data_IF_370872277905
#
_entry.id   IF_370872277905
#
_cell.length_a   1.000
_cell.length_b   1.000
_cell.length_c   1.000
_cell.angle_alpha   90.00
_cell.angle_beta   90.00
_cell.angle_gamma   90.00
#
_symmetry.space_group_name_H-M   'P 1'
#
loop_
_entity.id
_entity.type
_entity.pdbx_description
1 polymer ?
#
# COMPACT_ATOMS: atom_id res chain seq x y z
N UNK A 1 3.27 -6.70 39.59
CA UNK A 1 1.75 -6.16 38.69
C UNK A 1 2.37 -5.37 37.34
N UNK A 2 2.92 -5.56 36.71
CA UNK A 2 3.22 -4.66 35.30
C UNK A 2 2.25 -3.67 35.10
N UNK A 3 2.29 -2.44 35.24
CA UNK A 3 1.29 -1.50 34.58
C UNK A 3 1.53 -1.29 33.32
N UNK A 4 0.64 -1.81 32.49
CA UNK A 4 0.20 -1.84 31.16
C UNK A 4 0.52 -0.35 30.81
N UNK A 5 1.49 -0.14 30.31
CA UNK A 5 1.45 1.83 29.43
C UNK A 5 0.83 1.81 28.63
N UNK A 6 -0.43 1.98 28.62
CA UNK A 6 -1.49 2.39 27.78
C UNK A 6 -1.18 3.55 27.28
N UNK A 7 -0.70 2.69 25.75
CA UNK A 7 -0.66 3.93 24.61
C UNK A 7 -1.20 5.08 24.58
N UNK A 8 -0.85 6.31 24.58
CA UNK A 8 -1.53 7.58 24.86
C UNK A 8 -2.92 7.92 23.16
N UNK A 9 -3.29 6.80 22.42
CA UNK A 9 -3.79 6.35 21.77
C UNK A 9 -3.97 7.62 20.69
N UNK A 10 -3.23 8.54 20.23
CA UNK A 10 -2.59 9.49 19.40
C UNK A 10 -3.15 9.45 17.72
N UNK A 11 -2.99 8.02 17.72
CA UNK A 11 -2.94 7.33 16.15
C UNK A 11 -4.05 6.20 16.39
N UNK A 12 -4.78 6.29 17.32
CA UNK A 12 -5.95 5.34 17.18
C UNK A 12 -7.24 5.39 17.74
N UNK A 13 -7.55 6.04 18.74
CA UNK A 13 -8.40 6.63 19.61
C UNK A 13 -9.23 7.79 18.30
N UNK A 14 -10.56 6.91 17.83
CA UNK A 14 -10.85 7.47 17.30
C UNK A 14 -12.53 9.06 18.37
N UNK A 15 -12.20 8.38 19.44
CA UNK A 15 -13.08 9.36 20.08
C UNK A 15 -12.49 10.48 21.10
N UNK A 16 -11.02 10.43 20.32
CA UNK A 16 -10.48 11.78 21.08
C UNK A 16 -10.39 11.31 22.72
N UNK A 17 -10.46 10.93 23.15
CA UNK A 17 -10.81 10.82 24.47
C UNK A 17 -9.63 11.20 25.83
N UNK A 18 -8.08 11.50 25.12
CA UNK A 18 -7.25 12.21 25.28
C UNK A 18 -7.55 13.44 25.28
N UNK A 19 -8.11 14.20 25.04
CA UNK A 19 -8.40 15.35 24.66
C UNK A 19 -8.62 16.01 26.08
N UNK A 20 -10.22 15.49 26.48
CA UNK A 20 -10.12 16.00 28.13
C UNK A 20 -9.78 15.38 28.93
N UNK A 21 -9.18 14.35 28.90
CA UNK A 21 -8.02 13.77 29.57
C UNK A 21 -6.50 14.66 29.92
N UNK A 22 -6.06 15.00 29.11
CA UNK A 22 -5.08 15.92 29.24
C UNK A 22 -5.10 16.85 29.00
N UNK A 23 -5.93 17.53 28.28
CA UNK A 23 -6.13 19.66 27.92
C UNK A 23 -7.00 19.88 28.75
N UNK A 24 -7.76 19.25 29.30
CA UNK A 24 -8.98 20.00 30.47
C UNK A 24 -10.35 19.64 29.94
N UNK A 25 -11.43 19.63 30.86
CA UNK A 25 -12.69 19.38 30.29
C UNK A 25 -13.09 20.69 29.47
N UNK A 26 -12.48 21.61 29.72
CA UNK A 26 -13.33 22.79 28.78
C UNK A 26 -12.99 22.40 27.37
N UNK A 27 -12.02 21.82 26.81
CA UNK A 27 -11.83 21.12 25.72
C UNK A 27 -13.12 20.08 24.79
N UNK A 28 -14.07 19.88 25.87
CA UNK A 28 -14.90 19.06 25.59
C UNK A 28 -15.63 19.31 24.21
N UNK A 29 -15.86 20.30 23.79
CA UNK A 29 -16.33 20.78 23.04
C UNK A 29 -15.64 20.61 21.37
N UNK A 30 -14.38 20.82 21.41
CA UNK A 30 -13.17 20.54 20.58
C UNK A 30 -13.45 19.15 19.86
N UNK A 31 -13.17 18.52 21.52
CA UNK A 31 -13.22 16.70 21.07
C UNK A 31 -14.52 15.94 20.52
N UNK A 32 -15.88 16.91 20.88
CA UNK A 32 -16.88 16.14 19.96
C UNK A 32 -16.92 16.35 19.02
N UNK A 33 -16.69 17.72 18.09
CA UNK A 33 -17.10 18.05 16.91
C UNK A 33 -16.33 17.61 16.14
N UNK A 34 -14.56 17.17 16.69
CA UNK A 34 -13.41 16.45 15.93
C UNK A 34 -13.93 15.32 15.83
N UNK A 35 -14.67 14.51 16.79
CA UNK A 35 -14.76 13.05 17.10
C UNK A 35 -15.88 12.51 16.01
N UNK A 36 -17.24 13.65 16.08
CA UNK A 36 -17.86 13.30 14.85
C UNK A 36 -17.84 13.72 13.53
N UNK A 37 -16.55 14.46 13.40
CA UNK A 37 -15.65 14.78 11.91
C UNK A 37 -15.12 13.64 11.44
N UNK A 38 -14.30 12.75 12.18
CA UNK A 38 -13.78 11.93 12.38
C UNK A 38 -14.36 10.65 12.02
N UNK A 39 -15.69 10.21 12.50
CA UNK A 39 -16.96 9.31 12.24
C UNK A 39 -17.46 9.05 10.63
N UNK A 40 -17.08 10.33 9.73
CA UNK A 40 -17.85 10.56 8.64
C UNK A 40 -16.34 10.40 7.29
N UNK A 41 -15.11 10.18 8.45
CA UNK A 41 -14.24 9.99 7.32
C UNK A 41 -13.61 8.12 6.71
N UNK A 42 -13.25 7.83 5.76
CA UNK A 42 -13.49 6.29 5.35
C UNK A 42 -11.75 6.47 5.28
N UNK A 43 -10.52 7.26 5.07
CA UNK A 43 -9.25 7.22 4.83
C UNK A 43 -8.51 7.53 5.56
N UNK A 44 -7.35 7.64 5.52
CA UNK A 44 -5.69 8.68 5.89
C UNK A 44 -6.48 9.33 7.17
N UNK A 45 -6.97 8.48 8.64
CA UNK A 45 -7.35 8.55 9.87
C UNK A 45 -6.31 8.47 10.80
N UNK A 46 -5.07 7.81 10.76
CA UNK A 46 -3.49 8.23 11.34
C UNK A 46 -3.22 9.74 11.05
N UNK A 47 -3.21 10.63 10.17
CA UNK A 47 -2.94 11.30 9.88
C UNK A 47 -3.69 12.41 9.85
N UNK A 48 -4.88 11.68 10.52
CA UNK A 48 -6.28 12.86 10.67
C UNK A 48 -5.80 13.11 12.31
N UNK A 49 -5.86 12.38 13.05
CA UNK A 49 -5.79 12.28 13.97
C UNK A 49 -4.30 12.74 14.72
N UNK A 50 -3.72 12.84 14.40
CA UNK A 50 -2.00 13.14 13.98
C UNK A 50 -2.23 14.70 13.80
N UNK A 51 -3.24 15.30 13.31
CA UNK A 51 -3.36 16.74 12.99
C UNK A 51 -4.38 17.49 14.27
N UNK A 52 -5.52 16.92 14.30
CA UNK A 52 -5.72 17.20 15.23
C UNK A 52 -5.12 17.41 16.47
N UNK A 53 -3.99 16.46 17.18
CA UNK A 53 -2.96 16.50 18.05
C UNK A 53 -2.34 18.00 17.86
N UNK A 54 -1.58 17.64 16.91
CA UNK A 54 -1.09 19.28 16.68
C UNK A 54 -1.74 20.93 16.80
N UNK A 55 -2.81 20.29 16.11
CA UNK A 55 -3.64 21.62 15.91
C UNK A 55 -4.31 21.80 17.48
N UNK A 56 -4.99 21.05 18.34
CA UNK A 56 -5.46 21.07 19.59
C UNK A 56 -4.02 21.70 20.83
N UNK A 57 -2.91 21.65 20.71
CA UNK A 57 -1.50 21.83 21.16
C UNK A 57 -0.86 23.26 21.06
N UNK A 58 -1.33 23.42 19.73
CA UNK A 58 -0.64 24.28 18.73
C UNK A 58 -2.04 25.79 19.68
N UNK A 59 -3.43 25.32 19.67
CA UNK A 59 -4.32 26.60 19.97
C UNK A 59 -4.06 26.80 21.92
N UNK A 60 -3.86 25.39 22.84
CA UNK A 60 -3.59 25.57 23.74
C UNK A 60 -2.57 26.47 23.93
N UNK A 61 -1.52 26.57 23.03
CA UNK A 61 -0.16 27.47 23.33
C UNK A 61 -0.34 28.73 22.56
N UNK A 62 -1.46 28.91 21.77
CA UNK A 62 -0.81 29.93 20.66
C UNK A 62 -2.18 30.70 21.23
N UNK A 63 -3.57 30.18 21.37
CA UNK A 63 -4.74 30.74 21.42
C UNK A 63 -5.50 30.36 22.68
N UNK A 64 -4.97 30.58 23.77
CA UNK A 64 -6.25 29.66 24.62
C UNK A 64 -7.09 30.03 25.03
N UNK A 65 -7.46 31.51 24.38
CA UNK A 65 -9.18 31.72 24.01
C UNK A 65 -9.92 31.05 23.20
N UNK A 66 -9.27 29.81 22.45
CA UNK A 66 -9.56 29.34 21.20
C UNK A 66 -10.39 28.21 22.13
N UNK A 67 -10.19 27.92 23.25
CA UNK A 67 -10.93 26.61 24.04
C UNK A 67 -12.78 26.87 23.83
N UNK A 68 -13.08 28.43 23.48
CA UNK A 68 -13.95 28.64 23.01
C UNK A 68 -14.22 28.36 21.74
N UNK A 69 -15.15 27.77 20.75
CA UNK A 69 -14.94 26.96 19.07
C UNK A 69 -15.37 28.35 18.77
N UNK A 70 -16.18 29.28 19.08
CA UNK A 70 -16.76 30.22 18.55
C UNK A 70 -15.91 31.91 18.56
N UNK A 71 -15.34 31.41 19.85
CA UNK A 71 -14.03 32.70 19.94
C UNK A 71 -12.65 32.96 18.60
N UNK A 72 -12.51 31.01 18.90
CA UNK A 72 -11.47 30.33 17.45
C UNK A 72 -11.83 31.34 16.47
N UNK A 73 -12.97 31.29 15.56
CA UNK A 73 -13.15 31.72 14.46
C UNK A 73 -13.35 33.15 14.68
N UNK A 74 -14.20 33.52 15.45
CA UNK A 74 -14.05 35.14 16.19
C UNK A 74 -12.99 35.95 15.87
N UNK A 75 -11.69 35.68 16.70
CA UNK A 75 -10.82 36.45 16.87
C UNK A 75 -10.86 36.20 18.53
N UNK A 76 -9.66 36.58 18.77
CA UNK A 76 -9.35 37.32 20.34
C UNK A 76 -9.58 38.87 20.28
N UNK A 77 -10.65 39.40 20.98
CA UNK A 77 -10.62 40.71 21.33
C UNK A 77 -9.55 41.51 21.31
N UNK A 78 -8.64 41.46 21.92
CA UNK A 78 -7.11 42.24 21.59
C UNK A 78 -6.17 41.60 20.39
N UNK A 79 -7.47 41.61 19.24
CA UNK A 79 -7.17 41.64 17.87
C UNK A 79 -6.18 40.87 17.06
N UNK A 80 -5.59 39.21 17.85
CA UNK A 80 -5.35 37.86 17.97
C UNK A 80 -5.93 37.32 17.05
N UNK A 81 -5.61 36.43 16.02
CA UNK A 81 -6.30 35.55 15.09
C UNK A 81 -5.47 34.75 15.09
N UNK A 82 -5.84 33.35 14.70
CA UNK A 82 -4.98 32.21 14.27
C UNK A 82 -5.00 32.30 12.83
N UNK A 83 -3.92 31.46 12.25
CA UNK A 83 -3.85 31.48 10.73
C UNK A 83 -3.25 30.22 10.35
N UNK A 84 -3.16 29.94 9.07
CA UNK A 84 -2.21 29.07 8.90
C UNK A 84 -1.05 28.73 8.75
N UNK A 85 -0.31 30.11 8.53
CA UNK A 85 1.11 30.88 8.51
C UNK A 85 1.53 30.47 10.00
N UNK A 86 0.89 30.83 11.13
CA UNK A 86 1.39 30.91 12.53
C UNK A 86 1.32 29.51 12.83
N UNK A 87 0.28 28.16 12.72
CA UNK A 87 0.44 27.01 12.76
C UNK A 87 1.55 26.24 11.97
N UNK A 88 1.19 26.40 10.74
CA UNK A 88 2.69 26.49 10.14
C UNK A 88 4.12 26.36 10.92
N UNK A 89 4.49 27.53 11.53
CA UNK A 89 5.63 28.12 12.52
C UNK A 89 5.57 26.96 13.71
N UNK A 90 4.36 27.18 13.88
CA UNK A 90 4.03 26.16 15.39
C UNK A 90 5.14 24.48 15.26
N UNK A 91 4.10 24.24 13.67
CA UNK A 91 4.74 22.65 13.73
C UNK A 91 6.28 22.55 12.92
N UNK A 92 7.05 23.79 12.49
CA UNK A 92 8.24 23.53 12.00
C UNK A 92 9.49 23.84 13.22
N UNK A 93 8.56 25.21 14.21
CA UNK A 93 9.19 24.91 15.56
C UNK A 93 9.33 23.32 16.36
N UNK A 94 8.49 22.68 16.32
CA UNK A 94 8.29 21.31 16.82
C UNK A 94 8.84 20.35 15.95
N UNK A 95 9.48 20.56 15.06
CA UNK A 95 10.41 19.34 14.34
C UNK A 95 9.34 19.10 12.97
N UNK A 96 8.84 19.22 12.66
CA UNK A 96 7.79 18.99 11.41
C UNK A 96 7.98 19.32 10.25
N UNK A 97 8.42 18.68 9.10
CA UNK A 97 8.29 19.78 7.52
C UNK A 97 7.97 19.08 6.67
N UNK A 98 7.74 17.95 5.96
CA UNK A 98 7.55 17.15 4.97
C UNK A 98 6.10 17.37 4.64
N UNK A 99 5.19 17.16 5.79
CA UNK A 99 3.88 17.12 6.12
C UNK A 99 2.84 17.96 6.60
N UNK A 100 3.54 19.59 6.71
CA UNK A 100 2.92 20.44 7.44
C UNK A 100 1.65 20.67 6.83
N UNK A 101 1.80 20.64 5.09
CA UNK A 101 0.85 21.38 4.40
C UNK A 101 -0.43 20.16 4.87
N UNK A 102 -0.39 19.31 4.40
CA UNK A 102 -1.43 18.35 5.16
C UNK A 102 -2.27 18.34 5.83
N UNK A 103 -0.96 18.78 7.01
CA UNK A 103 -2.31 18.72 8.24
C UNK A 103 -3.18 20.06 8.51
N UNK A 104 -2.70 20.81 8.18
CA UNK A 104 -3.24 22.20 7.71
C UNK A 104 -4.48 22.37 6.65
N UNK A 105 -4.79 21.37 6.04
CA UNK A 105 -5.19 20.68 4.72
C UNK A 105 -6.35 20.20 5.96
N UNK A 106 -6.08 19.37 6.40
CA UNK A 106 -7.38 18.46 7.57
C UNK A 106 -7.79 19.75 8.41
N UNK A 107 -6.84 20.12 9.36
CA UNK A 107 -7.64 21.30 9.90
C UNK A 107 -8.32 22.20 9.17
N UNK A 108 -8.45 22.77 7.87
CA UNK A 108 -9.03 23.72 7.20
C UNK A 108 -10.47 22.58 7.18
N UNK A 109 -10.51 21.59 6.69
CA UNK A 109 -11.74 20.71 6.23
C UNK A 109 -12.75 20.36 7.96
N UNK A 110 -11.84 20.15 8.95
CA UNK A 110 -12.57 20.18 10.27
C UNK A 110 -13.07 21.84 10.46
N UNK A 111 -12.21 22.89 10.44
CA UNK A 111 -12.89 24.03 10.65
C UNK A 111 -14.28 24.20 9.40
N UNK A 112 -14.11 23.99 8.35
CA UNK A 112 -15.29 24.15 7.30
C UNK A 112 -16.46 23.15 7.90
N UNK A 113 -16.34 21.80 8.39
CA UNK A 113 -17.17 20.89 8.91
C UNK A 113 -18.04 21.65 9.86
N UNK A 114 -17.00 22.24 11.13
CA UNK A 114 -17.57 23.38 12.15
C UNK A 114 -18.69 24.16 11.94
N UNK A 115 -17.79 25.08 10.57
CA UNK A 115 -18.82 26.46 10.46
C UNK A 115 -20.13 25.51 9.94
N UNK A 116 -19.99 24.62 8.93
CA UNK A 116 -21.16 24.19 8.26
C UNK A 116 -22.18 23.28 9.35
N UNK A 117 -21.96 22.69 10.30
CA UNK A 117 -23.04 22.21 11.03
C UNK A 117 -23.09 22.47 12.22
N UNK A 118 -22.31 23.19 13.12
CA UNK A 118 -22.25 23.69 14.30
C UNK A 118 -22.47 25.16 14.82
N UNK A 119 -22.00 26.12 13.44
CA UNK A 119 -21.76 27.81 13.25
C UNK A 119 -22.28 28.18 12.08
N UNK A 120 -23.71 27.69 12.12
CA UNK A 120 -24.01 28.56 10.47
C UNK A 120 -25.86 29.09 10.66
N UNK A 121 -26.30 29.89 10.30
CA UNK A 121 -27.58 29.87 10.21
C UNK A 121 -28.37 29.74 9.06
N UNK A 122 -29.69 29.07 9.09
CA UNK A 122 -30.63 28.68 8.08
C UNK A 122 -31.02 30.33 7.61
N UNK A 123 -31.13 30.11 6.25
CA UNK A 123 -31.41 31.31 5.73
C UNK A 123 -32.83 31.24 5.22
N UNK A 124 -33.65 31.99 5.00
CA UNK A 124 -35.42 32.10 4.98
C UNK A 124 -35.04 31.54 3.68
N UNK A 125 -34.31 30.65 2.64
CA UNK A 125 -34.55 30.38 1.94
C UNK A 125 -33.77 28.84 1.58
N UNK A 126 -33.77 28.14 3.08
CA UNK A 126 -33.20 27.17 3.42
C UNK A 126 -31.69 26.56 2.81
N UNK A 127 -30.75 27.50 2.49
CA UNK A 127 -29.61 28.04 2.45
C UNK A 127 -29.08 28.29 3.60
N UNK A 128 -28.16 27.27 4.65
CA UNK A 128 -27.15 27.40 5.39
C UNK A 128 -25.96 28.12 5.26
N UNK A 129 -26.01 29.64 6.03
CA UNK A 129 -24.95 29.90 6.10
C UNK A 129 -23.97 30.35 6.98
N UNK A 130 -22.18 29.82 6.53
CA UNK A 130 -21.60 30.26 7.90
C UNK A 130 -21.55 31.26 8.50
N UNK A 131 -21.52 31.57 9.96
CA UNK A 131 -21.39 32.16 10.54
C UNK A 131 -20.09 33.65 10.92
N UNK A 132 -18.70 32.32 10.28
CA UNK A 132 -17.45 32.71 10.16
C UNK A 132 -17.18 32.50 9.37
N UNK A 133 -15.88 33.04 8.54
CA UNK A 133 -14.83 32.61 7.63
C UNK A 133 -14.08 31.86 8.55
N UNK A 134 -13.33 30.79 7.67
CA UNK A 134 -12.68 30.16 7.72
C UNK A 134 -11.01 30.72 8.39
N UNK A 135 -10.76 30.30 9.41
CA UNK A 135 -8.80 30.99 9.39
C UNK A 135 -7.89 30.64 9.00
N UNK A 136 -8.27 29.07 7.97
CA UNK A 136 -7.08 27.95 7.98
C UNK A 136 -7.70 28.66 6.14
N UNK A 137 -6.21 28.75 5.49
CA UNK A 137 -6.17 28.42 3.98
C UNK A 137 -5.34 27.29 3.73
N UNK A 138 -5.39 26.97 2.63
CA UNK A 138 -4.64 25.71 2.04
C UNK A 138 -2.93 26.53 1.46
N UNK A 139 -2.17 25.74 2.68
CA UNK A 139 -0.73 26.41 2.19
C UNK A 139 -0.36 25.27 1.30
N UNK A 140 0.72 25.87 -0.11
CA UNK A 140 1.25 24.86 -1.05
C UNK A 140 2.17 24.05 -0.41
N UNK A 141 2.49 23.38 -0.77
CA UNK A 141 3.77 22.25 -0.37
C UNK A 141 4.70 23.25 -1.14
N UNK A 142 5.68 23.28 0.53
CA UNK A 142 6.92 24.33 -0.29
C UNK A 142 7.69 23.22 -1.39
N UNK A 143 7.40 23.85 -2.27
CA UNK A 143 8.00 22.90 -3.49
C UNK A 143 9.55 22.08 -3.22
N UNK A 144 9.48 20.95 -2.58
CA UNK A 144 11.03 19.91 -3.15
C UNK A 144 10.80 20.57 -4.75
N UNK A 145 11.94 21.82 -5.28
CA UNK A 145 12.20 20.89 -6.81
C UNK A 145 12.51 19.67 -6.80
N UNK A 146 11.34 19.53 -7.80
CA UNK A 146 11.06 18.35 -8.22
C UNK A 146 12.48 17.95 -9.44
N UNK A 147 13.59 17.37 -8.33
CA UNK A 147 15.23 16.93 -9.13
C UNK A 147 14.71 15.94 -9.71
N UNK A 148 14.49 16.19 -10.73
CA UNK A 148 14.54 14.41 -11.54
C UNK A 148 15.59 13.97 -11.37
N UNK A 149 15.66 12.51 -10.23
CA UNK A 149 16.65 11.95 -9.88
C UNK A 149 17.07 11.68 -11.19
N UNK A 150 18.88 12.37 -11.30
CA UNK A 150 19.81 11.41 -11.91
C UNK A 150 20.03 10.59 -11.50
N UNK A 151 19.88 9.42 -11.75
CA UNK A 151 19.82 7.95 -11.44
C UNK A 151 20.67 7.73 -12.85
N UNK A 152 22.19 6.83 -12.37
CA UNK A 152 23.16 6.22 -13.38
C UNK A 152 22.31 4.92 -13.92
N UNK A 153 22.11 4.63 -15.19
CA UNK A 153 21.92 3.65 -15.65
C UNK A 153 23.26 2.34 -15.04
N UNK A 154 21.72 1.54 -14.65
CA UNK A 154 22.45 0.35 -13.58
C UNK A 154 23.32 -0.87 -15.12
N UNK A 155 24.43 -0.72 -15.02
CA UNK A 155 24.86 -1.67 -15.94
C UNK A 155 24.73 -3.10 -15.87
N UNK A 156 24.15 -3.41 -17.32
CA UNK A 156 23.51 -4.75 -17.65
C UNK A 156 24.16 -5.84 -16.87
N UNK A 157 25.20 -5.80 -16.45
CA UNK A 157 26.12 -7.18 -15.76
C UNK A 157 25.68 -7.41 -14.41
N UNK A 158 24.76 -6.17 -13.92
CA UNK A 158 24.06 -6.67 -12.19
C UNK A 158 22.96 -7.17 -12.70
N UNK A 159 21.88 -6.40 -13.65
CA UNK A 159 20.84 -7.45 -14.07
C UNK A 159 21.62 -8.83 -13.98
N UNK A 160 22.51 -9.50 -15.05
CA UNK A 160 22.85 -10.73 -15.31
C UNK A 160 23.08 -11.44 -13.47
N UNK A 161 23.91 -10.75 -12.89
CA UNK A 161 24.38 -11.43 -11.46
C UNK A 161 23.70 -11.69 -11.10
N UNK A 162 21.83 -10.55 -10.39
CA UNK A 162 20.38 -10.62 -9.85
C UNK A 162 19.70 -11.81 -10.65
N UNK A 163 19.98 -11.88 -12.02
CA UNK A 163 19.20 -13.02 -12.39
C UNK A 163 20.09 -14.75 -11.73
N UNK A 164 21.25 -14.44 -11.60
CA UNK A 164 21.88 -15.74 -11.53
C UNK A 164 21.92 -15.80 -10.11
N UNK A 165 21.43 -14.54 -8.89
CA UNK A 165 21.65 -14.65 -7.46
C UNK A 165 19.68 -15.04 -7.28
N UNK A 166 18.75 -14.80 -7.89
CA UNK A 166 17.43 -14.90 -7.43
C UNK A 166 17.11 -17.03 -8.25
N UNK A 167 17.58 -17.14 -9.48
CA UNK A 167 17.48 -18.09 -9.71
C UNK A 167 18.81 -18.53 -10.79
N UNK A 168 19.26 -19.62 -9.90
CA UNK A 168 20.77 -20.22 -10.69
C UNK A 168 20.81 -20.88 -11.79
N UNK A 169 21.56 -20.70 -12.97
CA UNK A 169 21.06 -21.29 -14.21
C UNK A 169 22.71 -21.33 -14.52
N UNK A 170 22.68 -22.51 -15.47
CA UNK A 170 24.09 -22.70 -15.86
C UNK A 170 24.20 -21.63 -17.03
N UNK A 171 25.23 -20.80 -17.14
CA UNK A 171 25.43 -20.15 -18.04
C UNK A 171 26.45 -20.33 -19.34
N UNK A 172 27.44 -21.40 -19.48
CA UNK A 172 28.96 -21.92 -19.44
C UNK A 172 28.83 -22.95 -20.81
N UNK A 173 27.68 -23.81 -21.00
CA UNK A 173 27.35 -24.22 -22.12
C UNK A 173 26.68 -24.44 -23.36
N UNK A 174 27.45 -23.90 -24.48
CA UNK A 174 26.90 -23.89 -25.20
C UNK A 174 26.03 -24.88 -26.30
N UNK A 175 27.12 -25.93 -25.41
CA UNK A 175 26.63 -27.38 -25.84
C UNK A 175 25.61 -28.25 -24.76
N UNK A 176 25.27 -27.97 -23.82
CA UNK A 176 24.44 -28.09 -22.98
C UNK A 176 22.84 -27.97 -23.26
N UNK A 177 22.26 -29.25 -23.36
CA UNK A 177 21.06 -29.29 -24.13
C UNK A 177 19.99 -29.18 -22.71
N UNK A 178 20.28 -28.40 -21.69
CA UNK A 178 19.39 -28.50 -20.63
C UNK A 178 19.77 -27.02 -19.94
N UNK A 179 18.97 -26.17 -20.27
CA UNK A 179 18.56 -24.75 -20.16
C UNK A 179 18.04 -24.62 -18.71
N UNK A 180 17.64 -25.79 -18.20
CA UNK A 180 16.72 -26.35 -16.93
C UNK A 180 16.91 -26.59 -15.77
N UNK A 181 18.46 -26.61 -15.48
CA UNK A 181 19.23 -26.72 -14.12
C UNK A 181 18.84 -25.67 -13.20
N UNK A 182 18.15 -25.82 -12.24
CA UNK A 182 17.37 -24.58 -11.36
C UNK A 182 16.02 -24.38 -11.76
N UNK A 183 15.02 -25.22 -12.38
CA UNK A 183 14.07 -24.76 -12.41
C UNK A 183 12.97 -24.82 -11.71
N UNK A 184 13.34 -26.18 -10.52
CA UNK A 184 12.24 -26.41 -9.12
C UNK A 184 12.73 -24.70 -8.41
N UNK A 185 11.60 -24.16 -7.07
CA UNK A 185 11.91 -23.79 -6.57
C UNK A 185 12.27 -23.71 -5.20
N UNK A 186 12.99 -25.10 -4.92
CA UNK A 186 13.84 -25.84 -4.56
C UNK A 186 15.43 -25.63 -4.18
N UNK A 187 15.72 -24.76 -5.34
CA UNK A 187 16.73 -24.51 -5.84
C UNK A 187 17.12 -22.76 -5.79
N UNK A 188 15.71 -21.94 -5.64
CA UNK A 188 15.92 -20.26 -5.19
C UNK A 188 15.83 -20.11 -3.90
N UNK A 189 17.23 -21.06 -3.34
CA UNK A 189 17.53 -20.35 -1.85
C UNK A 189 17.50 -19.13 -1.66
N UNK A 190 17.87 -18.23 -2.35
CA UNK A 190 18.23 -16.76 -2.11
C UNK A 190 16.51 -16.11 -1.64
N UNK A 191 15.91 -16.62 -2.78
CA UNK A 191 14.80 -15.96 -3.09
C UNK A 191 13.89 -16.45 -1.64
N UNK A 192 13.76 -17.93 -1.31
CA UNK A 192 13.24 -18.58 -0.40
C UNK A 192 13.67 -17.53 1.44
N UNK A 193 14.97 -17.46 1.19
CA UNK A 193 15.59 -16.75 2.60
C UNK A 193 15.52 -15.47 2.71
N UNK A 194 15.43 -14.38 1.70
CA UNK A 194 16.09 -13.12 1.41
C UNK A 194 14.90 -12.01 1.07
N UNK A 195 14.25 -12.63 0.25
CA UNK A 195 13.33 -11.66 -0.99
C UNK A 195 12.03 -11.13 -0.06
N UNK A 196 10.93 -11.87 0.77
CA UNK A 196 9.94 -11.64 1.54
C UNK A 196 10.69 -10.73 2.96
N UNK A 197 9.96 -10.12 2.92
CA UNK A 197 9.76 -9.25 4.37
C UNK A 197 9.46 -10.41 5.76
N UNK A 198 9.95 -10.92 6.27
CA UNK A 198 9.91 -11.35 7.44
C UNK A 198 9.22 -12.38 6.97
N UNK A 199 7.52 -12.86 7.51
CA UNK A 199 6.83 -14.31 6.95
C UNK A 199 6.66 -13.87 6.09
N UNK A 200 6.10 -12.94 5.23
CA UNK A 200 4.96 -12.77 4.32
C UNK A 200 4.61 -13.28 3.28
N UNK A 201 5.57 -14.54 2.82
CA UNK A 201 5.87 -15.39 1.74
C UNK A 201 5.10 -16.67 2.01
N UNK A 202 4.75 -16.79 3.44
CA UNK A 202 4.67 -18.41 4.20
C UNK A 202 3.50 -17.89 4.58
N UNK A 203 2.68 -19.18 4.01
CA UNK A 203 0.94 -19.30 4.35
C UNK A 203 0.84 -20.56 4.83
N UNK A 204 0.40 -20.77 5.97
CA UNK A 204 -0.19 -21.51 6.99
C UNK A 204 -0.70 -22.37 5.80
N UNK A 205 -0.58 -23.92 6.38
CA UNK A 205 -1.82 -24.83 5.67
C UNK A 205 -1.63 -25.93 6.35
N UNK A 206 -2.79 -27.03 6.44
CA UNK A 206 -3.02 -28.15 7.33
C UNK A 206 -1.79 -29.02 6.35
N UNK A 207 -1.48 -30.24 7.24
CA UNK A 207 0.05 -30.57 6.98
C UNK A 207 0.14 -31.86 5.66
N UNK A 208 -1.77 -32.37 5.31
CA UNK A 208 -2.15 -33.01 4.50
C UNK A 208 -1.80 -32.31 2.90
N UNK A 209 -1.64 -31.19 2.95
CA UNK A 209 -1.09 -30.34 1.80
C UNK A 209 -0.20 -30.14 1.62
N UNK A 210 0.90 -30.41 2.12
CA UNK A 210 2.37 -30.56 1.85
C UNK A 210 2.62 -32.19 1.42
N UNK A 211 3.06 -31.79 0.28
CA UNK A 211 3.37 -32.81 -0.51
C UNK A 211 5.35 -32.72 -1.32
N UNK A 212 5.63 -33.44 -0.17
CA UNK A 212 7.28 -33.98 0.04
C UNK A 212 7.65 -34.36 -1.06
N UNK A 213 6.90 -34.89 -2.33
CA UNK A 213 7.59 -35.18 -3.12
C UNK A 213 7.75 -34.32 -4.45
N UNK A 214 6.84 -33.51 -4.76
CA UNK A 214 6.86 -32.24 -5.17
C UNK A 214 7.94 -31.30 -5.00
N UNK A 215 9.06 -31.68 -6.08
CA UNK A 215 10.45 -30.06 -5.84
C UNK A 215 9.93 -28.95 -5.74
N UNK A 216 8.95 -28.29 -6.05
CA UNK A 216 8.29 -26.76 -5.92
C UNK A 216 7.51 -26.90 -4.87
N UNK A 217 6.90 -27.88 -3.65
CA UNK A 217 6.25 -27.74 -2.87
C UNK A 217 7.11 -27.78 -1.37
N UNK A 218 8.06 -25.86 -1.09
CA UNK A 218 8.90 -25.75 0.20
C UNK A 218 8.08 -25.46 0.75
N UNK A 219 8.28 -26.74 1.90
CA UNK A 219 7.36 -26.10 3.16
C UNK A 219 8.78 -25.87 4.90
N UNK A 220 7.71 -25.83 5.50
CA UNK A 220 8.39 -25.36 6.80
C UNK A 220 7.46 -25.46 7.93
N UNK A 221 8.59 -25.85 9.37
CA UNK A 221 7.25 -26.17 10.23
C UNK A 221 7.53 -24.69 11.89
N UNK A 222 6.77 -24.78 12.03
CA UNK A 222 6.91 -23.48 13.17
C UNK A 222 6.44 -23.66 14.25
N UNK A 223 6.56 -23.47 15.83
CA UNK A 223 6.00 -23.02 16.98
C UNK A 223 5.75 -21.61 17.31
N UNK A 224 4.92 -21.70 17.44
CA UNK A 224 4.43 -20.16 17.57
C UNK A 224 3.55 -19.95 19.05
N UNK A 225 3.62 -18.93 20.22
CA UNK A 225 2.48 -18.96 20.89
C UNK A 225 1.46 -18.22 21.18
N UNK A 226 0.52 -19.15 20.69
CA UNK A 226 -1.42 -18.47 21.13
C UNK A 226 -1.38 -18.50 22.22
N UNK A 227 -1.97 -17.66 22.31
CA UNK A 227 -2.99 -17.80 23.79
C UNK A 227 -2.33 -18.24 25.21
N UNK A 228 -0.86 -18.18 24.87
CA UNK A 228 -0.33 -19.07 26.52
C UNK A 228 0.08 -20.28 25.99
N UNK A 229 -0.60 -21.01 24.37
CA UNK A 229 0.13 -22.53 24.30
C UNK A 229 1.25 -22.17 23.46
N UNK A 230 2.19 -23.35 23.33
CA UNK A 230 2.82 -23.47 21.89
C UNK A 230 1.60 -24.42 21.10
N UNK A 231 1.72 -23.58 20.28
CA UNK A 231 0.99 -24.65 18.81
C UNK A 231 2.18 -24.61 17.42
N UNK A 232 2.64 -25.78 16.84
CA UNK A 232 2.83 -26.24 15.61
C UNK A 232 1.85 -25.68 14.77
N UNK A 233 2.68 -24.74 13.60
CA UNK A 233 1.91 -24.52 12.39
C UNK A 233 3.07 -25.22 11.08
N UNK A 234 2.21 -25.57 9.90
CA UNK A 234 3.09 -26.23 9.06
C UNK A 234 2.43 -24.76 7.76
N UNK A 235 3.31 -24.17 7.67
CA UNK A 235 3.62 -23.66 5.95
C UNK A 235 4.18 -23.83 4.97
N UNK A 236 3.68 -23.49 4.00
CA UNK A 236 4.06 -23.79 2.31
C UNK A 236 4.62 -21.95 1.92
N UNK A 237 6.05 -22.03 1.23
CA UNK A 237 6.22 -20.92 0.43
C UNK A 237 5.62 -20.59 -0.71
N UNK A 238 5.14 -19.14 -0.66
CA UNK A 238 4.56 -19.07 -1.96
C UNK A 238 5.92 -18.77 -3.37
N UNK A 239 5.70 -18.57 -3.83
CA UNK A 239 6.84 -17.86 -5.28
C UNK A 239 6.20 -16.87 -6.31
N UNK A 240 5.42 -16.33 -5.76
CA UNK A 240 5.00 -15.46 -6.64
C UNK A 240 5.58 -14.15 -6.52
N UNK A 241 6.30 -13.78 -5.25
CA UNK A 241 7.34 -12.66 -5.10
C UNK A 241 8.49 -12.69 -6.08
N UNK A 242 8.84 -13.58 -5.78
CA UNK A 242 10.02 -14.59 -6.77
C UNK A 242 10.13 -14.48 -8.35
N UNK A 243 8.44 -15.19 -9.07
CA UNK A 243 8.23 -15.07 -10.27
C UNK A 243 8.31 -13.77 -10.49
N UNK A 244 7.70 -12.46 -9.48
CA UNK A 244 7.56 -11.02 -10.08
C UNK A 244 8.86 -10.74 -10.31
N UNK A 245 10.08 -11.06 -9.44
CA UNK A 245 11.28 -9.85 -9.38
C UNK A 245 11.58 -10.97 -10.65
N UNK A 246 11.63 -12.36 -10.77
CA UNK A 246 12.43 -13.02 -12.17
C UNK A 246 11.77 -12.61 -13.53
N UNK A 247 10.45 -12.41 -13.20
CA UNK A 247 9.73 -11.66 -14.36
C UNK A 247 10.36 -10.30 -15.13
N UNK A 248 10.55 -9.47 -13.73
CA UNK A 248 11.45 -7.81 -13.68
C UNK A 248 12.42 -7.83 -14.53
N UNK A 249 13.42 -8.36 -13.96
CA UNK A 249 14.34 -8.65 -14.63
C UNK A 249 15.23 -9.38 -16.18
N UNK A 250 13.97 -9.98 -16.57
CA UNK A 250 14.04 -10.68 -17.66
C UNK A 250 13.19 -9.64 -18.99
N UNK A 251 12.22 -8.67 -18.58
CA UNK A 251 11.32 -7.94 -19.38
C UNK A 251 11.11 -6.60 -18.78
N UNK A 252 11.42 -5.93 -19.48
CA UNK A 252 11.17 -4.14 -19.08
C UNK A 252 9.67 -3.60 -18.73
N UNK A 253 9.26 -4.23 -17.97
CA UNK A 253 7.25 -4.30 -17.89
C UNK A 253 7.45 -3.47 -16.61
N UNK A 254 6.35 -2.73 -16.91
CA UNK A 254 5.85 -2.24 -15.59
C UNK A 254 5.38 -3.03 -14.17
N UNK A 255 5.48 -2.97 -13.21
CA UNK A 255 5.24 -3.78 -11.98
C UNK A 255 3.42 -4.08 -12.28
N UNK A 256 2.93 -3.20 -12.50
CA UNK A 256 1.70 -3.33 -12.41
C UNK A 256 1.21 -4.51 -13.68
N UNK A 257 1.71 -4.35 -15.15
CA UNK A 257 1.81 -5.02 -16.00
C UNK A 257 1.95 -7.28 -15.47
N UNK A 258 3.27 -7.29 -15.05
CA UNK A 258 3.67 -8.25 -14.40
C UNK A 258 2.74 -9.00 -13.21
N UNK A 259 2.21 -7.65 -12.94
CA UNK A 259 1.05 -8.95 -11.93
C UNK A 259 -0.69 -9.38 -12.51
N UNK A 260 -0.40 -8.63 -13.51
CA UNK A 260 -1.54 -8.97 -14.56
C UNK A 260 -1.74 -9.53 -15.60
N UNK A 261 -0.54 -10.36 -15.78
CA UNK A 261 0.16 -11.77 -16.63
C UNK A 261 -0.76 -12.58 -15.67
N UNK A 262 -1.48 -13.48 -16.92
CA UNK A 262 -2.03 -14.66 -17.15
C UNK A 262 -1.00 -15.92 -17.30
N UNK A 263 -0.97 -16.51 -16.08
CA UNK A 263 -0.24 -17.82 -16.86
C UNK A 263 -0.40 -18.81 -18.20
N UNK A 264 -1.79 -18.23 -18.78
CA UNK A 264 -2.56 -19.26 -19.86
C UNK A 264 -2.71 -20.72 -19.60
N UNK A 265 -2.68 -20.86 -17.92
CA UNK A 265 -3.26 -22.62 -17.42
C UNK A 265 -4.28 -22.93 -18.05
N UNK A 266 -5.14 -21.89 -18.14
CA UNK A 266 -6.75 -21.80 -18.88
C UNK A 266 -6.93 -22.18 -20.56
N UNK A 267 -6.09 -21.71 -20.61
CA UNK A 267 -6.18 -21.97 -22.79
C UNK A 267 -6.00 -22.76 -22.86
N UNK A 268 -6.58 -23.16 -24.19
CA UNK A 268 -7.12 -23.93 -24.93
C UNK A 268 -5.79 -24.82 -25.25
N UNK A 269 -5.00 -23.88 -25.39
CA UNK A 269 -3.28 -24.79 -25.83
C UNK A 269 -2.66 -23.91 -25.25
N UNK A 270 -1.55 -24.79 -24.78
CA UNK A 270 -0.46 -24.61 -23.50
C UNK A 270 0.88 -24.65 -24.35
N UNK A 271 1.84 -23.91 -23.61
CA UNK A 271 2.87 -24.00 -24.14
C UNK A 271 4.02 -24.45 -23.25
N UNK A 272 4.55 -25.63 -23.57
CA UNK A 272 5.53 -26.77 -22.64
C UNK A 272 6.86 -26.90 -23.61
N UNK A 273 7.54 -26.88 -22.75
CA UNK A 273 8.95 -27.11 -22.71
C UNK A 273 9.12 -26.50 -23.91
N UNK A 274 8.39 -25.74 -24.72
CA UNK A 274 9.16 -25.01 -26.29
C UNK A 274 8.42 -25.72 -27.18
N UNK A 275 7.38 -26.29 -26.83
CA UNK A 275 6.40 -26.50 -27.68
C UNK A 275 4.44 -26.36 -27.08
N UNK A 276 3.59 -26.41 -28.39
CA UNK A 276 2.29 -26.28 -27.87
C UNK A 276 1.64 -27.77 -28.27
N UNK A 277 1.09 -27.99 -26.95
CA UNK A 277 0.06 -28.99 -27.08
C UNK A 277 -1.37 -28.35 -26.11
N UNK A 278 -2.09 -29.36 -26.83
CA UNK A 278 -3.36 -28.75 -26.58
C UNK A 278 -3.73 -29.52 -25.10
N UNK A 279 -4.54 -28.89 -24.35
CA UNK A 279 -5.42 -28.73 -23.14
C UNK A 279 -5.69 -29.72 -23.00
N UNK A 280 -4.95 -30.97 -22.11
CA UNK A 280 -5.82 -32.09 -22.11
C UNK A 280 -5.47 -31.86 -20.57
N UNK A 281 -4.80 -31.74 -19.61
CA UNK A 281 -5.14 -31.94 -18.13
C UNK A 281 -5.82 -31.11 -17.44
N UNK A 282 -6.10 -30.31 -17.83
CA UNK A 282 -7.08 -29.43 -17.02
C UNK A 282 -8.54 -28.97 -17.09
N UNK A 283 -9.57 -29.52 -16.64
CA UNK A 283 -11.07 -29.68 -16.91
C UNK A 283 -11.66 -28.34 -16.80
N UNK A 284 -10.72 -27.22 -16.64
CA UNK A 284 -11.35 -25.64 -16.28
C UNK A 284 -10.22 -24.88 -17.08
N UNK A 285 -10.07 -26.14 -18.40
CA UNK A 285 -10.18 -25.09 -20.33
C UNK A 285 -11.35 -24.44 -20.69
N UNK A 286 -10.52 -23.62 -21.11
CA UNK A 286 -11.75 -22.75 -22.03
C UNK A 286 -11.64 -22.69 -23.47
N UNK A 287 -12.81 -22.41 -24.54
CA UNK A 287 -12.46 -22.98 -25.60
C UNK A 287 -12.78 -23.83 -26.39
N UNK A 288 -12.25 -24.26 -27.59
CA UNK A 288 -12.04 -25.25 -28.57
C UNK A 288 -11.20 -24.93 -29.52
N UNK A 289 -10.81 -25.78 -30.50
CA UNK A 289 -9.77 -26.34 -31.29
C UNK A 289 -10.18 -25.07 -32.09
N UNK A 290 -11.27 -24.78 -32.68
CA UNK A 290 -12.21 -23.85 -33.34
C UNK A 290 -12.07 -22.54 -32.54
N UNK A 291 -12.45 -22.27 -31.70
CA UNK A 291 -12.34 -21.06 -31.06
C UNK A 291 -11.52 -21.18 -29.82
N UNK A 292 -10.06 -20.55 -30.15
CA UNK A 292 -9.22 -21.11 -28.80
C UNK A 292 -9.23 -19.81 -27.86
N UNK A 293 -9.46 -20.36 -26.71
CA UNK A 293 -9.20 -19.05 -26.04
C UNK A 293 -7.71 -19.06 -25.55
N UNK A 294 -7.26 -17.82 -25.08
CA UNK A 294 -5.97 -17.73 -25.67
C UNK A 294 -5.78 -16.57 -24.52
N UNK A 295 -5.71 -16.30 -23.13
CA UNK A 295 -5.12 -14.92 -22.53
C UNK A 295 -3.92 -15.15 -21.83
N UNK A 296 -3.13 -16.53 -21.87
CA UNK A 296 -2.22 -16.30 -21.69
C UNK A 296 -0.63 -14.98 -21.95
N UNK A 297 0.22 -15.19 -20.91
CA UNK A 297 1.64 -14.38 -21.57
C UNK A 297 2.25 -15.03 -22.55
N UNK A 298 2.27 -16.34 -22.70
CA UNK A 298 2.47 -16.75 -24.30
C UNK A 298 1.42 -17.13 -24.65
N UNK A 299 1.48 -16.60 -25.98
CA UNK A 299 0.42 -16.50 -27.05
C UNK A 299 1.10 -17.32 -28.78
N UNK A 300 0.18 -18.00 -28.57
CA UNK A 300 -0.30 -19.09 -30.07
C UNK A 300 -0.22 -18.21 -31.48
N UNK A 301 0.33 -17.53 -31.71
CA UNK A 301 0.54 -16.59 -33.65
C UNK A 301 0.54 -17.40 -34.33
N UNK A 302 -0.57 -17.63 -35.48
CA UNK A 302 -0.54 -18.66 -36.87
C UNK A 302 0.16 -17.54 -37.48
N UNK A 303 1.52 -17.51 -37.90
CA UNK A 303 1.73 -16.98 -39.22
C UNK A 303 1.58 -17.49 -40.79
N UNK A 304 0.72 -16.74 -41.48
CA UNK A 304 0.57 -16.58 -43.05
C UNK A 304 1.43 -17.41 -43.95
N UNK A 305 2.61 -16.71 -43.62
CA UNK A 305 3.72 -16.72 -44.34
C UNK A 305 4.43 -17.55 -44.36
N UNK A 306 4.74 -18.26 -43.42
CA UNK A 306 5.67 -19.60 -42.87
C UNK A 306 4.65 -21.00 -42.70
N UNK A 307 3.13 -20.79 -42.19
CA UNK A 307 2.27 -21.54 -42.20
C UNK A 307 2.64 -22.33 -40.83
N UNK A 308 3.51 -21.44 -40.30
CA UNK A 308 3.82 -22.19 -38.78
C UNK A 308 3.53 -21.73 -37.95
N UNK A 309 2.88 -22.30 -36.63
CA UNK A 309 2.57 -21.10 -35.53
C UNK A 309 3.75 -20.67 -35.09
N UNK A 310 4.24 -19.41 -34.67
CA UNK A 310 5.23 -18.87 -33.47
C UNK A 310 4.49 -18.59 -32.01
N UNK A 311 5.28 -18.38 -31.37
CA UNK A 311 5.05 -17.84 -29.74
C UNK A 311 5.11 -16.20 -29.70
N UNK A 312 4.22 -15.84 -29.61
CA UNK A 312 4.53 -14.59 -28.89
C UNK A 312 4.64 -13.81 -27.75
N UNK A 313 5.24 -12.94 -27.04
CA UNK A 313 4.57 -12.70 -25.58
C UNK A 313 3.72 -11.63 -25.63
N UNK A 314 2.58 -11.97 -25.13
CA UNK A 314 1.05 -11.17 -24.88
C UNK A 314 1.17 -10.22 -23.92
N UNK A 315 1.12 -8.62 -23.38
CA UNK A 315 0.97 -8.15 -22.28
C UNK A 315 -0.01 -7.45 -22.05
N UNK A 316 -0.98 -8.10 -21.32
CA UNK A 316 -2.24 -7.50 -21.65
C UNK A 316 -2.32 -5.63 -20.90
N UNK A 317 -2.22 -4.90 -21.57
CA UNK A 317 -2.83 -3.67 -21.34
C UNK A 317 -4.64 -3.26 -20.98
N UNK A 318 -5.16 -3.83 -20.21
CA UNK A 318 -6.00 -3.30 -19.84
C UNK A 318 -6.17 -2.48 -17.98
N UNK A 319 -6.20 -1.11 -18.50
CA UNK A 319 -6.05 0.03 -17.91
C UNK A 319 -7.69 -0.40 -17.31
N UNK A 320 -8.02 -0.25 -15.55
CA UNK A 320 -9.32 -0.59 -15.32
C UNK A 320 -9.41 0.93 -14.61
#
# INVERSE_FOLDING_TARGET
>A
MAKKIIGKGYTTDLTLGWVTREMGSEWLQWQQYAAEWLASQDAGIANRLNSLKHFLYYLKSKAPYAVDVAMMFKGHPGGHKVSSEEFNDYLLAGGANDSNHKYISYIKLLCDHILKYHLSVEGDDGASLPLFRNPFEKIKQSKSTNTETVHSPLPYRYIQQLRQILCPYPTKDSSNKTPWVGRHFRDWQWAINHLQSGNTAWMEVPPERIDPSDPDCIARTRTLGRNNKQVEIHEIWSPAIAMFMFTKLHLPLRSFQVRFLDSGEGDTWRYEQGQWSENTQHAFKYGSSKRPYQKGVFRRIYDSMSERFSTGLYISMKWL
#
